data_IF_407257337184
#
_entry.id   IF_407257337184
#
_cell.length_a   1.000
_cell.length_b   1.000
_cell.length_c   1.000
_cell.angle_alpha   90.00
_cell.angle_beta   90.00
_cell.angle_gamma   90.00
#
_symmetry.space_group_name_H-M   'P 1'
#
loop_
_entity.id
_entity.type
_entity.pdbx_description
1 polymer ?
#
# COMPACT_ATOMS: atom_id res chain seq x y z
N UNK A 1 -4.74 -39.74 24.79
CA UNK A 1 -6.10 -39.49 23.28
C UNK A 1 -5.51 -37.69 23.02
N UNK A 2 -4.54 -37.50 21.97
CA UNK A 2 -4.03 -36.57 21.86
C UNK A 2 -5.69 -35.98 21.46
N UNK A 3 -5.92 -34.50 21.93
CA UNK A 3 -7.20 -33.89 21.39
C UNK A 3 -7.63 -33.79 19.99
N UNK A 4 -8.05 -32.94 19.20
CA UNK A 4 -8.08 -32.52 18.10
C UNK A 4 -7.02 -31.24 17.50
N UNK A 5 -6.49 -31.00 16.97
CA UNK A 5 -6.14 -30.36 16.39
C UNK A 5 -6.60 -29.50 15.73
N UNK A 6 -6.65 -28.12 16.43
CA UNK A 6 -7.41 -27.17 16.21
C UNK A 6 -7.08 -26.60 14.64
N UNK A 7 -7.13 -26.97 13.27
CA UNK A 7 -7.19 -26.44 12.12
C UNK A 7 -7.30 -25.08 12.58
N UNK A 8 -6.12 -24.19 12.66
CA UNK A 8 -6.13 -22.77 12.53
C UNK A 8 -6.58 -22.57 10.97
N UNK A 9 -7.85 -21.72 11.12
CA UNK A 9 -8.38 -21.02 9.92
C UNK A 9 -7.67 -20.12 9.54
N UNK A 10 -6.66 -20.48 8.24
CA UNK A 10 -5.94 -19.10 7.32
C UNK A 10 -6.77 -18.24 7.17
N UNK A 11 -6.15 -16.87 7.20
CA UNK A 11 -7.23 -15.89 6.97
C UNK A 11 -7.60 -16.26 5.28
N UNK A 12 -8.40 -15.38 4.73
CA UNK A 12 -8.37 -15.21 3.90
C UNK A 12 -7.56 -14.08 3.05
N UNK A 13 -6.51 -14.07 2.57
CA UNK A 13 -5.55 -13.28 1.62
C UNK A 13 -5.77 -12.31 0.96
N UNK A 14 -7.04 -13.13 0.05
CA UNK A 14 -7.25 -12.22 -1.20
C UNK A 14 -8.02 -11.03 -1.27
N UNK A 15 -8.88 -10.56 0.00
CA UNK A 15 -9.28 -9.15 0.44
C UNK A 15 -7.98 -7.96 0.68
N UNK A 16 -7.18 -8.71 0.83
CA UNK A 16 -5.97 -8.11 1.93
C UNK A 16 -4.90 -7.23 0.77
N UNK A 17 -4.79 -8.12 -0.51
CA UNK A 17 -3.94 -8.19 -1.33
C UNK A 17 -3.72 -6.86 -2.11
N UNK A 18 -3.24 -5.68 -2.23
CA UNK A 18 -3.16 -4.39 -3.15
C UNK A 18 -2.04 -4.78 -4.50
N UNK A 19 -2.76 -5.31 -5.72
CA UNK A 19 -1.61 -5.52 -6.35
C UNK A 19 -0.91 -4.87 -6.95
N UNK A 20 0.83 -5.25 -7.13
CA UNK A 20 1.42 -3.83 -7.64
C UNK A 20 2.18 -3.71 -8.97
N UNK A 21 1.55 -2.57 -9.77
CA UNK A 21 1.63 -2.67 -11.32
C UNK A 21 2.56 -1.20 -11.83
N UNK A 22 4.16 -1.53 -10.73
CA UNK A 22 4.81 -0.37 -10.56
C UNK A 22 6.59 -0.44 -11.59
N UNK A 23 6.17 -1.64 -11.82
CA UNK A 23 7.83 -1.41 -13.04
C UNK A 23 7.74 -0.63 -14.31
N UNK A 24 8.19 0.47 -14.33
CA UNK A 24 8.28 1.30 -15.50
C UNK A 24 8.02 0.34 -16.89
N UNK A 25 8.87 -0.31 -17.06
CA UNK A 25 9.18 -1.47 -18.61
C UNK A 25 7.60 -2.10 -18.55
N UNK A 26 6.45 -2.20 -17.82
CA UNK A 26 5.94 -3.23 -18.08
C UNK A 26 4.76 -3.03 -19.08
N UNK A 27 4.41 -3.88 -19.96
CA UNK A 27 3.65 -4.01 -21.15
C UNK A 27 2.44 -3.91 -21.17
N UNK A 28 1.21 -3.64 -21.95
CA UNK A 28 -0.16 -3.64 -21.93
C UNK A 28 -0.38 -5.38 -21.81
N UNK A 29 -0.04 -5.69 -21.85
CA UNK A 29 -0.29 -7.34 -21.83
C UNK A 29 0.11 -7.68 -20.42
N UNK A 30 0.87 -7.60 -20.17
CA UNK A 30 0.87 -7.95 -18.35
C UNK A 30 -0.01 -6.70 -17.53
N UNK A 31 -0.03 -5.06 -17.63
CA UNK A 31 -1.50 -4.93 -17.30
C UNK A 31 -2.81 -5.47 -17.32
N UNK A 32 -2.71 -5.82 -18.56
CA UNK A 32 -4.11 -6.36 -18.68
C UNK A 32 -4.59 -8.01 -17.67
N UNK A 33 -3.48 -9.05 -18.07
CA UNK A 33 -3.40 -9.78 -17.11
C UNK A 33 -3.81 -10.29 -15.52
N UNK A 34 -3.02 -9.03 -14.89
CA UNK A 34 -2.79 -8.82 -13.89
C UNK A 34 -4.07 -7.92 -13.29
N UNK A 35 -5.02 -6.92 -14.08
CA UNK A 35 -5.76 -6.78 -13.67
C UNK A 35 -7.00 -7.48 -14.24
N UNK A 36 -7.35 -8.84 -14.44
CA UNK A 36 -7.51 -9.61 -14.27
C UNK A 36 -7.77 -10.52 -13.59
N UNK A 37 -6.30 -10.81 -12.85
CA UNK A 37 -6.14 -11.82 -11.90
C UNK A 37 -6.87 -11.22 -10.70
N UNK A 38 -6.27 -9.92 -10.17
CA UNK A 38 -6.99 -9.01 -8.96
C UNK A 38 -8.59 -9.23 -8.86
N UNK A 39 -9.21 -8.97 -10.42
CA UNK A 39 -10.66 -9.39 -10.10
C UNK A 39 -11.35 -10.72 -9.94
N UNK A 40 -10.28 -11.60 -10.53
CA UNK A 40 -10.30 -13.11 -9.95
C UNK A 40 -10.79 -13.91 -9.10
N UNK A 41 -9.38 -13.06 -8.24
CA UNK A 41 -8.86 -13.82 -6.87
C UNK A 41 -9.84 -13.04 -5.86
N UNK A 42 -10.20 -11.55 -6.50
CA UNK A 42 -11.02 -11.02 -5.65
C UNK A 42 -9.79 -10.09 -4.71
N UNK A 43 -8.91 -9.73 -4.93
CA UNK A 43 -7.44 -8.67 -4.61
C UNK A 43 -8.52 -7.14 -3.98
N UNK A 44 -7.96 -6.63 -2.89
CA UNK A 44 -8.31 -5.39 -2.55
C UNK A 44 -8.41 -3.98 -3.59
N UNK A 45 -7.33 -4.27 -3.80
CA UNK A 45 -6.85 -2.99 -5.41
C UNK A 45 -6.21 -3.78 -6.23
N UNK A 46 -5.88 -2.99 -7.32
CA UNK A 46 -4.11 -2.77 -8.19
C UNK A 46 -4.28 -1.30 -7.90
N UNK A 47 -2.63 -1.48 -7.78
CA UNK A 47 -1.70 -0.15 -7.34
C UNK A 47 -1.12 0.54 -8.73
N UNK A 48 -0.88 1.83 -9.12
CA UNK A 48 -0.18 1.84 -10.28
C UNK A 48 -0.03 3.07 -10.65
N UNK A 49 0.89 3.13 -11.65
CA UNK A 49 1.96 4.89 -12.06
C UNK A 49 0.72 5.95 -12.68
N UNK A 50 0.71 6.84 -12.69
CA UNK A 50 -0.66 7.79 -13.39
C UNK A 50 -0.54 7.34 -14.97
N UNK A 51 0.57 7.24 -15.45
CA UNK A 51 0.67 7.21 -17.19
C UNK A 51 0.00 5.63 -17.41
N UNK A 52 -0.60 5.07 -16.69
CA UNK A 52 -1.45 3.31 -16.69
C UNK A 52 -2.73 3.81 -15.64
N UNK A 53 -3.26 4.37 -15.46
CA UNK A 53 -4.35 4.68 -14.56
C UNK A 53 -5.75 4.37 -15.38
N UNK A 54 -5.97 5.35 -16.45
CA UNK A 54 -6.70 4.97 -17.38
C UNK A 54 -6.98 3.51 -18.02
N UNK A 55 -6.21 3.30 -18.47
CA UNK A 55 -5.89 1.74 -19.11
C UNK A 55 -6.11 0.56 -17.95
N UNK A 56 -5.98 0.49 -16.57
CA UNK A 56 -6.36 -0.06 -15.30
C UNK A 56 -7.81 0.07 -15.39
N UNK A 57 -8.12 1.59 -15.55
CA UNK A 57 -9.34 1.47 -15.20
C UNK A 57 -10.33 1.16 -16.42
N UNK A 58 -9.95 0.95 -17.65
CA UNK A 58 -10.39 0.47 -19.06
C UNK A 58 -10.53 -0.85 -18.56
N UNK A 59 -9.77 -1.47 -18.17
CA UNK A 59 -9.57 -2.97 -17.92
C UNK A 59 -10.18 -3.59 -16.69
N UNK A 60 -10.14 -3.13 -15.67
CA UNK A 60 -10.95 -3.41 -14.01
C UNK A 60 -12.43 -2.40 -14.31
N UNK A 61 -13.05 -2.16 -15.02
CA UNK A 61 -14.21 -1.45 -15.57
C UNK A 61 -15.10 -0.19 -14.33
N UNK A 62 -15.77 -0.37 -14.21
CA UNK A 62 -16.41 0.45 -13.17
C UNK A 62 -16.00 0.53 -11.42
N UNK A 63 -15.89 1.37 -11.28
CA UNK A 63 -15.55 1.30 -9.47
C UNK A 63 -16.41 -0.06 -8.75
N UNK A 64 -15.61 -1.06 -7.89
CA UNK A 64 -16.01 -2.31 -7.84
C UNK A 64 -15.16 -2.75 -6.74
N UNK A 65 -15.55 -3.86 -5.85
CA UNK A 65 -14.58 -4.88 -5.27
C UNK A 65 -13.12 -4.70 -5.23
N UNK A 66 -12.76 -4.47 -6.02
CA UNK A 66 -11.16 -4.49 -6.43
C UNK A 66 -10.97 -2.80 -7.00
N UNK A 67 -10.25 -2.17 -6.13
CA UNK A 67 -10.33 -0.76 -6.01
C UNK A 67 -9.25 -0.37 -7.30
N UNK A 68 -8.81 0.50 -8.02
CA UNK A 68 -7.72 0.97 -8.61
C UNK A 68 -7.21 1.99 -7.69
N UNK A 69 -5.83 2.35 -7.55
CA UNK A 69 -5.03 2.86 -6.02
C UNK A 69 -3.87 3.40 -7.29
N UNK A 70 -3.84 4.85 -7.00
CA UNK A 70 -2.97 5.66 -7.74
C UNK A 70 -1.35 5.71 -6.88
N UNK A 71 -0.24 6.22 -7.47
CA UNK A 71 1.26 6.26 -6.52
C UNK A 71 1.10 7.66 -6.66
N UNK A 72 1.55 8.39 -5.85
CA UNK A 72 1.34 9.85 -5.69
C UNK A 72 3.05 10.33 -5.78
N UNK A 73 3.79 11.02 -6.40
CA UNK A 73 5.13 11.25 -6.25
C UNK A 73 6.39 10.26 -5.67
N UNK A 74 6.06 8.59 -6.49
CA UNK A 74 6.61 7.41 -6.18
C UNK A 74 7.72 7.52 -7.63
N UNK A 75 8.82 6.85 -6.47
CA UNK A 75 8.76 6.03 -5.65
C UNK A 75 9.68 6.74 -4.39
N UNK A 76 10.28 8.10 -4.47
CA UNK A 76 10.85 9.03 -3.60
C UNK A 76 10.32 9.87 -3.00
N UNK A 77 9.08 10.93 -3.30
CA UNK A 77 8.73 11.73 -3.12
C UNK A 77 9.03 13.58 -3.22
N UNK A 78 10.28 13.65 -3.50
CA UNK A 78 11.20 14.15 -3.98
C UNK A 78 10.90 15.16 -5.29
N UNK A 79 9.35 16.07 -5.22
CA UNK A 79 8.83 16.89 -5.88
C UNK A 79 8.12 17.96 -4.88
N UNK A 80 8.25 19.23 -5.19
CA UNK A 80 7.16 20.57 -4.81
C UNK A 80 5.80 19.54 -4.02
N UNK A 81 4.96 20.16 -3.07
CA UNK A 81 3.49 19.57 -2.46
C UNK A 81 2.38 19.77 -3.64
N UNK A 82 2.61 21.19 -4.37
CA UNK A 82 1.96 21.65 -5.24
C UNK A 82 1.89 20.34 -6.29
N UNK A 83 2.88 20.12 -6.96
CA UNK A 83 2.93 19.06 -8.31
C UNK A 83 2.21 17.89 -7.24
N UNK A 84 2.47 17.38 -5.76
CA UNK A 84 2.00 16.27 -5.92
C UNK A 84 0.85 16.21 -5.62
N UNK A 85 0.32 17.57 -5.09
CA UNK A 85 -1.40 17.60 -5.18
C UNK A 85 -2.51 17.96 -6.44
N UNK A 86 -0.97 18.71 -7.58
CA UNK A 86 -1.73 18.36 -8.85
C UNK A 86 -1.52 16.83 -9.57
N UNK A 87 -0.99 15.54 -8.75
CA UNK A 87 -0.70 14.61 -9.45
C UNK A 87 -2.10 13.43 -8.98
N UNK A 88 -3.02 14.13 -7.43
CA UNK A 88 -3.61 13.57 -6.66
C UNK A 88 -4.71 13.90 -7.37
N UNK A 89 -5.08 15.17 -7.82
CA UNK A 89 -6.44 15.88 -8.28
C UNK A 89 -6.44 14.97 -9.71
N UNK A 90 -5.45 15.02 -10.90
CA UNK A 90 -5.29 14.16 -11.26
C UNK A 90 -5.54 12.91 -11.75
N UNK A 91 -5.04 11.87 -10.22
CA UNK A 91 -5.32 10.67 -10.35
C UNK A 91 -7.28 10.45 -10.21
N UNK A 92 -7.40 11.45 -9.15
CA UNK A 92 -8.77 11.17 -8.58
C UNK A 92 -9.94 11.75 -9.97
N UNK A 93 -9.53 12.89 -10.67
CA UNK A 93 -10.33 12.82 -11.68
C UNK A 93 -10.28 11.62 -12.60
N UNK A 94 -9.19 10.76 -13.31
CA UNK A 94 -9.13 9.83 -13.81
C UNK A 94 -9.85 8.80 -13.38
N UNK A 95 -10.36 8.27 -12.21
CA UNK A 95 -10.67 6.91 -11.61
C UNK A 95 -10.04 6.48 -10.94
N UNK A 96 -8.94 6.79 -9.67
CA UNK A 96 -8.17 6.67 -9.00
C UNK A 96 -9.47 6.69 -7.72
N UNK A 97 -9.10 5.19 -6.89
CA UNK A 97 -10.16 5.20 -6.09
C UNK A 97 -9.82 5.05 -4.18
N UNK A 98 -8.08 5.23 -4.12
CA UNK A 98 -7.24 5.41 -3.20
C UNK A 98 -6.18 6.06 -3.94
N UNK A 99 -5.16 6.52 -3.00
CA UNK A 99 -3.90 7.35 -3.43
C UNK A 99 -3.01 6.08 -2.25
N UNK A 100 -2.07 5.95 -3.16
CA UNK A 100 -0.42 5.63 -2.39
C UNK A 100 0.51 6.96 -2.41
N UNK A 101 0.45 8.18 -1.14
CA UNK A 101 1.56 8.95 -1.63
C UNK A 101 2.93 8.61 -1.10
N UNK A 102 3.98 9.29 -1.17
CA UNK A 102 5.10 9.35 -0.93
C UNK A 102 5.33 10.98 -0.56
N UNK A 103 5.46 10.95 0.81
CA UNK A 103 5.34 12.66 1.79
C UNK A 103 6.44 13.11 1.53
N UNK A 104 6.85 14.00 1.95
CA UNK A 104 7.78 15.52 2.17
C UNK A 104 8.91 14.69 2.93
N UNK A 105 9.71 13.95 2.92
CA UNK A 105 11.10 13.56 3.90
C UNK A 105 12.17 14.83 4.13
N UNK A 106 11.94 15.87 3.08
CA UNK A 106 12.77 16.81 3.21
C UNK A 106 12.20 18.00 4.64
N UNK A 107 11.14 17.93 4.59
CA UNK A 107 10.66 18.72 5.44
C UNK A 107 10.07 17.69 6.75
N UNK A 108 10.53 17.20 7.02
CA UNK A 108 10.29 15.98 8.14
C UNK A 108 11.68 15.69 8.66
N UNK A 109 12.70 15.74 7.87
CA UNK A 109 13.88 15.78 8.16
C UNK A 109 14.71 17.40 8.79
N UNK A 110 14.51 18.91 8.39
CA UNK A 110 14.23 19.58 8.96
C UNK A 110 13.25 20.32 10.49
N UNK A 111 12.49 18.89 10.72
CA UNK A 111 12.07 19.10 12.51
C UNK A 111 10.59 19.97 11.83
N UNK A 112 10.18 20.08 10.44
CA UNK A 112 8.62 20.35 9.92
C UNK A 112 7.62 19.54 10.21
N UNK A 113 7.67 19.24 10.96
CA UNK A 113 6.22 18.20 11.14
C UNK A 113 4.87 18.73 11.08
N UNK A 114 4.92 20.19 11.23
CA UNK A 114 3.55 20.70 10.00
C UNK A 114 3.68 20.72 8.75
N UNK A 115 4.68 21.18 8.48
CA UNK A 115 4.63 20.66 7.01
C UNK A 115 4.04 18.93 5.95
N UNK A 116 4.78 18.42 6.73
CA UNK A 116 4.67 17.21 6.29
C UNK A 116 2.78 16.69 6.72
N UNK A 117 2.58 17.18 7.61
CA UNK A 117 0.94 16.78 7.73
C UNK A 117 0.12 17.46 7.00
N UNK A 118 0.40 19.41 6.64
CA UNK A 118 0.06 20.26 5.71
C UNK A 118 -0.14 19.32 4.11
N UNK A 119 0.49 18.95 3.84
CA UNK A 119 0.75 18.43 2.71
C UNK A 119 0.25 17.62 2.76
N UNK A 120 -0.18 16.22 3.46
CA UNK A 120 -1.15 14.89 3.73
C UNK A 120 -2.51 15.18 3.30
N UNK A 121 -2.61 16.27 4.86
CA UNK A 121 -4.04 16.72 4.69
C UNK A 121 -4.90 17.28 3.60
N UNK A 122 -3.82 18.46 2.92
CA UNK A 122 -4.29 18.73 1.13
C UNK A 122 -4.92 17.64 0.79
N UNK A 123 -4.25 16.80 0.59
CA UNK A 123 -4.48 15.19 0.01
C UNK A 123 -5.49 14.99 0.03
N UNK A 124 -5.63 14.71 1.28
CA UNK A 124 -6.78 13.95 2.03
C UNK A 124 -7.82 14.46 1.97
N UNK A 125 -8.61 15.74 1.83
CA UNK A 125 -9.09 16.71 1.58
C UNK A 125 -9.41 16.53 -0.09
N UNK A 126 -8.98 16.07 -0.96
CA UNK A 126 -9.57 15.35 -1.76
C UNK A 126 -10.67 14.31 -1.65
N UNK A 127 -11.01 13.84 -0.52
CA UNK A 127 -12.07 12.96 -0.09
C UNK A 127 -11.35 11.19 -0.91
N UNK A 128 -10.63 10.95 -0.99
CA UNK A 128 -10.38 9.61 -1.17
C UNK A 128 -9.67 9.42 -0.77
N UNK A 129 -9.47 8.02 0.19
CA UNK A 129 -8.96 7.19 1.28
C UNK A 129 -7.16 7.26 0.74
N UNK A 130 -5.98 7.28 1.78
CA UNK A 130 -5.18 8.49 1.38
C UNK A 130 -3.84 7.04 2.25
N UNK A 131 -3.07 6.00 1.48
CA UNK A 131 -1.66 5.45 2.33
C UNK A 131 -0.89 6.21 2.20
N UNK A 132 0.07 6.57 3.46
CA UNK A 132 1.21 7.27 3.29
C UNK A 132 2.36 6.07 3.20
N UNK A 133 3.29 6.22 2.37
CA UNK A 133 4.69 5.16 2.17
C UNK A 133 5.52 5.89 2.62
N UNK A 134 6.13 5.58 4.08
CA UNK A 134 6.59 6.14 5.34
C UNK A 134 8.12 5.22 4.83
N UNK A 135 8.67 4.37 3.54
CA UNK A 135 10.04 3.95 3.37
C UNK A 135 10.70 3.44 4.82
N UNK A 136 9.96 3.23 5.76
CA UNK A 136 10.24 2.80 7.54
C UNK A 136 11.66 2.49 7.70
N UNK A 137 12.61 1.50 6.85
CA UNK A 137 13.96 1.20 7.06
C UNK A 137 14.73 2.10 6.03
N UNK A 138 14.58 3.61 5.79
CA UNK A 138 15.33 4.70 5.88
C UNK A 138 15.03 5.95 6.75
N UNK A 139 14.56 5.56 7.69
CA UNK A 139 13.72 6.68 8.81
C UNK A 139 14.17 6.53 9.68
N UNK A 140 14.95 6.91 10.84
CA UNK A 140 15.53 7.05 12.31
C UNK A 140 14.29 6.82 13.26
N UNK A 141 14.32 6.16 13.91
CA UNK A 141 12.95 5.27 14.78
C UNK A 141 12.49 6.81 15.32
N UNK A 142 12.60 8.16 15.93
CA UNK A 142 12.19 9.19 16.34
C UNK A 142 11.68 10.04 15.14
N UNK A 143 12.27 9.69 14.15
CA UNK A 143 11.59 10.18 12.96
C UNK A 143 10.51 9.78 12.48
N UNK A 144 10.38 8.14 12.73
CA UNK A 144 9.55 7.28 12.03
C UNK A 144 8.31 7.40 12.97
N UNK A 145 8.60 7.97 14.44
CA UNK A 145 6.91 8.44 15.29
C UNK A 145 6.71 9.79 15.11
N UNK A 146 7.19 10.40 14.79
CA UNK A 146 7.46 11.71 14.29
C UNK A 146 6.21 12.30 12.97
N UNK A 147 6.56 11.03 12.20
CA UNK A 147 6.14 10.81 10.88
C UNK A 147 4.85 9.91 10.96
N UNK A 148 4.29 8.76 11.58
CA UNK A 148 3.11 8.61 11.67
C UNK A 148 2.47 9.20 12.75
N UNK A 149 2.89 10.01 13.45
CA UNK A 149 1.98 10.56 14.32
C UNK A 149 1.36 11.79 13.37
N UNK A 150 2.17 12.86 12.56
CA UNK A 150 1.92 13.60 11.73
C UNK A 150 1.05 13.39 10.76
N UNK A 151 1.27 11.69 10.02
CA UNK A 151 0.39 11.48 8.94
C UNK A 151 -1.01 11.15 9.50
N UNK A 152 -1.16 10.65 10.92
CA UNK A 152 -2.20 10.15 11.41
C UNK A 152 -3.41 11.98 11.74
N UNK A 153 -2.61 12.83 12.16
CA UNK A 153 -2.95 13.88 12.42
C UNK A 153 -3.31 14.48 11.08
N UNK A 154 -2.95 14.54 9.68
CA UNK A 154 -3.43 14.60 8.52
C UNK A 154 -5.08 13.80 8.13
N UNK A 155 -5.35 12.84 8.91
CA UNK A 155 -6.52 11.80 8.33
C UNK A 155 -6.17 10.71 7.52
N UNK A 156 -5.05 10.47 7.64
CA UNK A 156 -4.63 9.12 6.93
C UNK A 156 -5.36 8.12 7.00
N UNK A 157 -6.00 7.15 5.94
CA UNK A 157 -6.22 5.97 6.19
C UNK A 157 -5.54 4.90 6.34
N UNK A 158 -4.31 5.03 5.95
CA UNK A 158 -2.99 4.19 6.17
C UNK A 158 -2.12 4.38 6.06
N UNK A 159 -1.11 3.71 6.65
CA UNK A 159 0.29 3.85 6.51
C UNK A 159 1.07 1.90 5.39
N UNK A 160 1.87 2.65 5.05
CA UNK A 160 2.80 1.90 4.48
C UNK A 160 4.40 1.83 4.44
N UNK A 161 4.57 0.61 4.79
CA UNK A 161 6.00 0.40 5.31
C UNK A 161 7.01 0.49 3.95
N UNK A 162 6.83 0.47 3.01
CA UNK A 162 7.87 0.17 2.09
C UNK A 162 7.70 0.84 0.68
N UNK A 163 8.35 1.24 -0.35
CA UNK A 163 8.19 1.17 -1.29
C UNK A 163 8.56 0.40 -2.47
N UNK A 164 9.15 -0.84 -2.23
CA UNK A 164 10.17 -1.42 -2.78
C UNK A 164 11.66 -1.49 -3.40
N UNK A 165 12.00 -0.19 -2.99
CA UNK A 165 13.56 -0.06 -3.41
C UNK A 165 14.49 0.67 -2.26
N UNK A 166 14.10 -0.40 -1.22
CA UNK A 166 14.82 -0.64 -0.11
C UNK A 166 14.79 -2.07 0.04
N UNK A 167 15.35 -2.49 1.21
CA UNK A 167 14.97 -4.18 2.36
C UNK A 167 14.19 -4.18 2.53
N UNK A 168 13.50 -5.55 2.07
CA UNK A 168 12.40 -6.65 2.03
C UNK A 168 12.14 -5.46 3.91
N UNK A 169 10.05 -5.91 3.84
CA UNK A 169 9.68 -5.28 4.77
C UNK A 169 9.76 -6.54 5.68
N UNK A 170 10.05 -6.63 7.05
CA UNK A 170 9.83 -7.66 8.09
C UNK A 170 8.54 -7.41 8.99
N UNK A 171 8.45 -8.95 10.21
CA UNK A 171 7.27 -8.52 10.84
C UNK A 171 7.42 -7.78 11.48
N UNK A 172 8.72 -7.90 12.20
CA UNK A 172 8.92 -6.69 13.17
C UNK A 172 8.75 -5.33 12.79
N UNK A 173 9.20 -4.69 11.45
CA UNK A 173 8.56 -3.45 11.53
C UNK A 173 7.43 -3.39 11.07
N UNK A 174 6.55 -3.94 10.81
CA UNK A 174 4.98 -4.06 10.71
C UNK A 174 4.44 -4.10 12.65
N UNK A 175 4.74 -4.81 13.35
CA UNK A 175 5.06 -4.73 14.90
C UNK A 175 4.94 -3.57 15.06
N UNK A 176 6.27 -2.79 14.58
CA UNK A 176 6.36 -1.65 15.05
C UNK A 176 5.54 -0.20 14.76
N UNK A 177 5.32 -0.58 13.51
CA UNK A 177 4.30 0.40 12.72
C UNK A 177 2.70 0.14 13.47
N UNK A 178 2.31 -1.00 13.43
CA UNK A 178 1.06 -1.53 14.22
C UNK A 178 1.26 -0.56 15.15
N UNK A 179 2.01 -0.77 16.48
CA UNK A 179 2.12 -0.39 18.02
C UNK A 179 2.34 0.92 17.72
N UNK A 180 2.86 1.67 17.09
CA UNK A 180 3.30 3.42 16.88
C UNK A 180 1.71 4.01 16.02
N UNK A 181 1.16 3.33 15.24
CA UNK A 181 -0.18 3.52 14.97
C UNK A 181 -1.56 3.99 15.52
N UNK A 182 -1.32 2.39 16.99
CA UNK A 182 -2.05 2.20 17.62
C UNK A 182 -3.80 2.00 17.30
N UNK A 183 -4.01 1.18 16.26
CA UNK A 183 -5.15 1.13 15.41
C UNK A 183 -5.93 2.23 15.37
N UNK A 184 -5.52 3.44 15.16
CA UNK A 184 -5.79 4.71 14.40
C UNK A 184 -5.81 4.89 13.03
N UNK A 185 -5.40 4.09 12.29
CA UNK A 185 -5.10 3.67 10.53
C UNK A 185 -4.50 2.63 10.09
N UNK A 186 -5.25 1.91 9.08
CA UNK A 186 -4.57 1.31 8.42
C UNK A 186 -3.59 0.78 8.33
N UNK A 187 -2.78 -0.50 8.02
CA UNK A 187 -1.57 -0.88 8.31
C UNK A 187 -1.13 -1.89 6.83
N UNK A 188 -0.11 -1.12 6.12
CA UNK A 188 0.16 -2.25 4.73
C UNK A 188 1.68 -1.97 4.82
N UNK A 189 1.48 -3.41 4.57
CA UNK A 189 2.89 -4.44 4.56
C UNK A 189 3.14 -4.50 3.28
N UNK A 190 4.45 -3.35 2.32
CA UNK A 190 4.80 -3.51 1.22
C UNK A 190 6.21 -3.49 0.99
N UNK A 191 6.87 -3.70 0.22
CA UNK A 191 8.55 -3.93 -0.12
C UNK A 191 9.21 -5.21 0.37
N UNK A 192 9.49 -6.06 -0.77
CA UNK A 192 9.99 -7.37 -1.14
C UNK A 192 9.14 -8.77 -0.54
N UNK A 193 8.11 -8.09 -0.50
CA UNK A 193 7.04 -9.34 -0.09
C UNK A 193 6.39 -10.35 -1.31
N UNK A 194 7.01 -11.42 -1.41
CA UNK A 194 6.62 -12.32 -2.75
C UNK A 194 6.54 -13.96 -2.32
N UNK A 195 6.67 -13.97 -1.29
CA UNK A 195 5.85 -15.55 -0.25
C UNK A 195 4.45 -15.45 0.43
N UNK A 196 3.90 -16.70 0.22
CA UNK A 196 2.70 -16.92 0.92
C UNK A 196 2.80 -16.76 2.61
N UNK A 197 4.50 -17.68 2.63
CA UNK A 197 4.92 -17.24 3.73
C UNK A 197 4.74 -15.98 4.76
N UNK A 198 5.81 -15.17 3.53
CA UNK A 198 6.11 -13.60 4.12
C UNK A 198 4.45 -12.81 4.58
N UNK A 199 3.20 -13.56 3.68
CA UNK A 199 2.04 -12.73 3.55
C UNK A 199 1.68 -13.03 5.16
N UNK A 200 1.29 -14.47 5.45
CA UNK A 200 0.90 -15.09 6.56
C UNK A 200 1.45 -13.98 7.62
N UNK A 201 3.02 -13.89 7.81
CA UNK A 201 4.17 -13.05 8.51
C UNK A 201 3.42 -11.75 8.88
N UNK A 202 3.26 -10.88 7.89
CA UNK A 202 2.69 -9.64 7.93
C UNK A 202 1.31 -9.65 8.52
N UNK A 203 0.58 -10.58 8.17
CA UNK A 203 -0.81 -10.42 8.69
C UNK A 203 -0.85 -11.00 9.89
N UNK A 204 -0.28 -11.78 10.60
CA UNK A 204 0.26 -11.98 11.91
C UNK A 204 0.71 -10.88 12.59
N UNK A 205 1.62 -10.01 12.28
CA UNK A 205 2.29 -8.96 13.02
C UNK A 205 1.35 -7.65 12.42
N UNK A 206 0.33 -7.94 12.08
CA UNK A 206 -0.66 -6.91 12.34
C UNK A 206 -1.26 -6.09 11.45
N UNK A 207 -0.48 -6.00 9.80
CA UNK A 207 -0.52 -5.65 8.69
C UNK A 207 -2.29 -6.15 8.41
N UNK A 208 -3.13 -5.10 7.79
CA UNK A 208 -4.10 -5.19 7.12
C UNK A 208 -4.70 -5.04 5.67
N UNK A 209 -3.41 -4.56 5.21
CA UNK A 209 -3.49 -4.76 3.71
C UNK A 209 -1.75 -5.15 3.45
N UNK A 210 -1.69 -5.65 2.04
CA UNK A 210 -0.67 -6.82 1.48
C UNK A 210 -0.61 -5.91 0.41
N UNK A 211 0.86 -5.04 0.04
CA UNK A 211 0.93 -4.41 -0.92
C UNK A 211 2.45 -5.41 -2.04
N UNK A 212 1.83 -6.35 -3.24
CA UNK A 212 2.72 -7.17 -3.59
C UNK A 212 2.77 -7.02 -5.08
N UNK A 213 3.70 -6.95 -5.93
CA UNK A 213 3.34 -7.41 -7.30
C UNK A 213 3.48 -8.91 -7.61
N UNK A 214 3.35 -10.05 -6.63
CA UNK A 214 3.62 -11.33 -6.91
C UNK A 214 1.82 -11.93 -6.09
N UNK A 215 0.73 -11.03 -6.26
CA UNK A 215 -0.27 -11.63 -5.60
C UNK A 215 -1.01 -12.99 -6.24
N UNK A 216 -1.03 -13.10 -7.50
CA UNK A 216 -1.36 -14.34 -8.12
C UNK A 216 -0.78 -15.83 -7.76
N UNK A 217 0.79 -15.51 -8.16
CA UNK A 217 1.29 -16.67 -7.22
C UNK A 217 1.17 -16.95 -5.98
N UNK A 218 0.93 -15.64 -5.07
CA UNK A 218 0.85 -15.92 -3.60
C UNK A 218 -0.84 -17.08 -3.30
N UNK A 219 -1.67 -16.28 -4.34
CA UNK A 219 -3.21 -17.02 -3.90
C UNK A 219 -2.65 -18.73 -4.66
N UNK A 220 -1.56 -18.65 -5.94
CA UNK A 220 -1.64 -20.18 -6.33
C UNK A 220 -1.36 -21.02 -5.29
N UNK A 221 -0.17 -20.48 -4.78
CA UNK A 221 0.33 -20.76 -3.50
C UNK A 221 -0.43 -21.55 -2.26
N UNK A 222 -1.55 -20.77 -1.75
CA UNK A 222 -2.24 -20.71 -1.16
C UNK A 222 -3.05 -22.23 -1.23
N UNK A 223 -3.93 -22.17 -2.77
CA UNK A 223 -4.84 -23.04 -3.18
C UNK A 223 -3.77 -24.51 -3.29
N UNK A 224 -2.66 -24.98 -3.08
CA UNK A 224 -1.37 -25.63 -3.44
C UNK A 224 -1.54 -26.25 -2.61
N UNK A 225 -1.27 -25.51 -1.07
CA UNK A 225 -1.31 -26.02 0.83
C UNK A 225 -2.80 -26.50 1.00
N UNK A 226 -4.34 -26.25 0.48
CA UNK A 226 -5.15 -26.80 0.65
C UNK A 226 -5.51 -27.64 0.18
N UNK A 227 -4.70 -28.49 -0.73
CA UNK A 227 -4.79 -29.72 -1.14
C UNK A 227 -3.70 -30.88 -0.62
#
# INVERSE_FOLDING_TARGET
MPGPSQQRELPDLAPLINQALLDPHLDQEVLQQTCDAARHFGFAGVCTNLNRLQAARERLGPPGPTRLIAVIAFPFGAIPSTLKQAEAEWAADHGAEELDVVPDFWALSQGKAELFAEELAEICALGLPVNVILNMARLPADRLSLAVDAAIDADVSGLQSGNGFGPAVTAADIRLLANLARGRCGIKAAGGLHTLEQAFDMVEAGATRLGTSQGPAVMQALRRGQT
#
